data_IF_480821594468
#
_entry.id   IF_480821594468
#
_cell.length_a   1.000
_cell.length_b   1.000
_cell.length_c   1.000
_cell.angle_alpha   90.00
_cell.angle_beta   90.00
_cell.angle_gamma   90.00
#
_symmetry.space_group_name_H-M   'P 1'
#
loop_
_entity.id
_entity.type
_entity.pdbx_description
1 polymer ?
#
# COMPACT_ATOMS: atom_id res chain seq x y z
N UNK A 1 30.18 1.07 -27.10
CA UNK A 1 30.02 0.20 -25.40
C UNK A 1 28.07 0.37 -25.39
N UNK A 2 27.42 -0.71 -25.66
CA UNK A 2 26.00 -0.88 -25.23
C UNK A 2 25.19 -0.10 -24.09
N UNK A 3 24.17 0.76 -24.02
CA UNK A 3 23.54 1.00 -23.10
C UNK A 3 23.41 0.13 -22.27
N UNK A 4 23.14 0.44 -21.07
CA UNK A 4 21.99 -0.36 -19.75
C UNK A 4 21.42 0.49 -19.13
N UNK A 5 20.55 -0.29 -18.25
CA UNK A 5 19.43 0.24 -17.85
C UNK A 5 19.10 0.21 -16.10
N UNK A 6 19.20 1.31 -15.62
CA UNK A 6 18.87 1.11 -13.79
C UNK A 6 18.01 -0.02 -13.53
N UNK A 7 18.54 -0.82 -12.23
CA UNK A 7 17.47 -1.96 -11.72
C UNK A 7 16.53 -1.54 -11.71
N UNK A 8 16.04 -1.05 -11.13
CA UNK A 8 14.95 0.11 -10.24
C UNK A 8 13.63 0.76 -10.88
N UNK A 9 13.95 1.59 -11.97
CA UNK A 9 13.31 2.87 -12.74
C UNK A 9 13.60 2.69 -14.14
N UNK A 10 14.42 1.45 -14.56
CA UNK A 10 15.05 1.45 -15.91
C UNK A 10 15.54 2.23 -16.63
N UNK A 11 16.00 3.51 -16.11
CA UNK A 11 16.71 4.49 -16.29
C UNK A 11 17.88 4.40 -17.56
N UNK A 12 18.21 4.20 -18.88
CA UNK A 12 18.62 4.50 -19.72
C UNK A 12 20.24 5.26 -19.66
N UNK A 13 21.23 4.17 -19.13
CA UNK A 13 22.56 4.42 -18.48
C UNK A 13 23.44 4.65 -20.22
N UNK A 14 23.47 5.56 -20.55
CA UNK A 14 24.14 5.76 -22.52
C UNK A 14 25.85 5.27 -22.26
N UNK A 15 25.93 4.67 -23.35
CA UNK A 15 27.38 4.28 -23.20
C UNK A 15 28.19 4.96 -23.85
N UNK A 16 29.34 5.14 -23.27
CA UNK A 16 30.24 5.70 -23.96
C UNK A 16 30.45 5.84 -25.42
N UNK A 17 30.14 6.98 -26.06
CA UNK A 17 30.18 6.90 -27.39
C UNK A 17 28.73 6.58 -28.91
N UNK A 18 28.07 6.55 -27.84
CA UNK A 18 26.22 6.13 -28.44
C UNK A 18 25.82 7.38 -28.03
N UNK A 19 24.39 7.01 -28.83
CA UNK A 19 23.73 7.51 -29.29
C UNK A 19 23.91 9.45 -29.95
N UNK A 20 24.76 9.24 -31.10
CA UNK A 20 25.18 10.35 -31.51
C UNK A 20 23.99 11.31 -32.11
N UNK A 21 23.62 12.57 -31.70
CA UNK A 21 22.14 13.02 -32.05
C UNK A 21 20.65 12.33 -31.34
N UNK A 22 20.91 11.51 -30.75
CA UNK A 22 20.11 11.06 -30.16
C UNK A 22 20.12 11.27 -28.46
N UNK A 23 21.01 11.71 -27.86
CA UNK A 23 21.30 11.35 -26.19
C UNK A 23 20.62 12.69 -25.74
N UNK A 24 20.43 13.63 -26.35
CA UNK A 24 19.48 14.72 -25.31
C UNK A 24 17.92 14.17 -25.44
N UNK A 25 17.53 12.88 -26.97
CA UNK A 25 16.17 12.61 -26.05
C UNK A 25 16.19 11.66 -25.17
N UNK A 26 17.60 10.92 -25.03
CA UNK A 26 17.07 9.70 -24.00
C UNK A 26 17.43 10.59 -22.78
N UNK A 27 17.88 11.52 -22.50
CA UNK A 27 18.48 12.02 -21.39
C UNK A 27 17.08 12.88 -21.11
N UNK A 28 16.47 13.49 -21.91
CA UNK A 28 15.46 14.10 -21.48
C UNK A 28 13.80 12.88 -20.99
N UNK A 29 14.55 12.13 -21.72
CA UNK A 29 13.28 10.83 -21.18
C UNK A 29 14.06 10.61 -19.79
N UNK A 30 14.84 10.17 -19.60
CA UNK A 30 15.50 10.13 -18.25
C UNK A 30 15.15 10.43 -17.07
N UNK A 31 14.92 11.80 -17.59
CA UNK A 31 14.54 13.57 -16.71
C UNK A 31 13.21 13.16 -16.37
N UNK A 32 12.09 12.68 -17.11
CA UNK A 32 11.08 12.89 -17.11
C UNK A 32 10.38 11.45 -15.81
N UNK A 33 11.12 10.42 -16.33
CA UNK A 33 11.02 8.97 -15.51
C UNK A 33 11.33 9.21 -14.18
N UNK A 34 12.72 10.07 -13.99
CA UNK A 34 12.87 10.52 -12.73
C UNK A 34 12.12 11.42 -11.85
N UNK A 35 11.40 12.38 -12.76
CA UNK A 35 10.13 13.43 -12.23
C UNK A 35 8.78 12.51 -11.79
N UNK A 36 8.82 12.01 -12.37
CA UNK A 36 7.51 10.45 -12.33
C UNK A 36 7.56 10.04 -11.28
N UNK A 37 9.08 9.31 -10.61
CA UNK A 37 9.80 8.84 -10.08
C UNK A 37 9.18 9.32 -8.47
N UNK A 38 9.54 10.58 -8.43
CA UNK A 38 9.35 11.82 -7.37
C UNK A 38 8.28 11.99 -7.05
N UNK A 39 7.94 12.60 -7.76
CA UNK A 39 6.21 13.64 -7.34
C UNK A 39 5.27 13.21 -8.69
N UNK A 40 5.29 11.99 -9.34
CA UNK A 40 4.09 11.46 -10.09
C UNK A 40 2.98 11.05 -9.60
N UNK A 41 1.73 11.02 -10.07
CA UNK A 41 0.74 10.48 -9.48
C UNK A 41 -0.38 9.95 -11.23
N UNK A 42 -0.48 8.70 -11.24
CA UNK A 42 -0.64 8.13 -12.68
C UNK A 42 -2.37 7.45 -12.13
N UNK A 43 -3.34 7.83 -13.05
CA UNK A 43 -4.53 7.12 -13.27
C UNK A 43 -4.62 6.20 -13.87
N UNK A 44 -4.51 4.72 -13.28
CA UNK A 44 -4.44 3.20 -14.03
C UNK A 44 -5.88 2.66 -13.81
N UNK A 45 -5.94 2.81 -15.12
CA UNK A 45 -7.57 1.94 -15.18
C UNK A 45 -7.63 0.49 -15.38
N UNK A 46 -8.29 0.23 -13.99
CA UNK A 46 -8.42 -1.64 -14.22
C UNK A 46 -9.58 -1.87 -14.19
N UNK A 47 -9.72 -3.11 -15.44
CA UNK A 47 -10.74 -4.10 -15.63
C UNK A 47 -10.74 -5.42 -15.43
N UNK A 48 -9.80 -5.81 -14.70
CA UNK A 48 -9.77 -6.99 -14.48
C UNK A 48 -7.75 -6.98 -14.22
N UNK A 49 -7.79 -8.53 -13.82
CA UNK A 49 -6.26 -8.82 -13.29
C UNK A 49 -4.95 -8.23 -14.74
N UNK A 50 -3.85 -7.34 -14.10
CA UNK A 50 -3.09 -6.82 -15.53
C UNK A 50 -1.79 -6.49 -14.49
N UNK A 51 -1.00 -5.66 -15.15
CA UNK A 51 0.76 -5.55 -14.45
C UNK A 51 0.75 -4.23 -14.50
N UNK A 52 1.33 -3.73 -13.30
CA UNK A 52 2.15 -2.58 -12.87
C UNK A 52 3.50 -2.14 -13.26
N UNK A 53 3.57 -1.85 -14.12
CA UNK A 53 4.92 -2.37 -15.20
C UNK A 53 6.25 -1.34 -15.16
N UNK A 54 7.53 -1.31 -14.75
CA UNK A 54 8.60 -0.53 -15.40
C UNK A 54 9.37 -1.55 -16.82
N UNK A 55 9.38 -1.07 -17.66
CA UNK A 55 10.17 -1.70 -19.46
C UNK A 55 11.76 -0.87 -19.20
N UNK A 56 12.26 -1.11 -19.04
CA UNK A 56 13.74 -0.23 -19.40
C UNK A 56 13.51 0.58 -20.92
N UNK A 57 13.74 1.85 -20.74
CA UNK A 57 14.20 2.73 -21.23
C UNK A 57 12.48 3.45 -21.90
N UNK A 58 11.18 2.94 -21.00
CA UNK A 58 9.91 3.22 -21.58
C UNK A 58 9.55 3.78 -20.78
N UNK A 59 9.49 5.44 -20.59
CA UNK A 59 8.97 6.64 -20.10
C UNK A 59 7.80 6.32 -19.91
N UNK A 60 6.79 5.66 -20.39
CA UNK A 60 4.87 5.40 -20.52
C UNK A 60 4.49 4.72 -19.65
N UNK A 61 5.58 3.66 -19.01
CA UNK A 61 5.20 2.67 -18.26
C UNK A 61 4.61 3.09 -16.92
N UNK A 62 3.49 2.60 -16.36
CA UNK A 62 2.42 2.90 -15.64
C UNK A 62 3.27 2.79 -14.03
N UNK A 63 4.37 1.50 -13.76
CA UNK A 63 5.27 1.62 -12.60
C UNK A 63 5.82 2.77 -12.13
N UNK A 64 6.20 3.68 -13.08
CA UNK A 64 7.05 4.86 -12.02
C UNK A 64 6.80 5.49 -11.14
N UNK A 65 5.32 5.97 -11.34
CA UNK A 65 4.96 6.74 -10.41
C UNK A 65 4.77 6.18 -8.77
N UNK A 66 4.80 7.33 -7.69
CA UNK A 66 4.87 6.97 -6.40
C UNK A 66 3.12 6.55 -6.19
N UNK A 67 2.59 7.36 -6.94
CA UNK A 67 1.08 7.74 -6.38
C UNK A 67 0.42 6.86 -7.36
N UNK A 68 -0.32 5.74 -6.96
CA UNK A 68 -1.54 4.75 -8.03
C UNK A 68 -3.02 5.21 -7.71
N UNK A 69 -3.50 5.72 -8.43
CA UNK A 69 -4.92 6.01 -8.49
C UNK A 69 -6.13 5.47 -9.16
N UNK A 70 -6.29 3.82 -8.76
CA UNK A 70 -6.73 2.74 -9.68
C UNK A 70 -7.89 3.12 -9.41
N UNK A 71 -8.30 3.24 -11.27
CA UNK A 71 -10.19 3.85 -11.29
C UNK A 71 -10.18 2.69 -12.01
N UNK A 72 -11.67 2.56 -12.67
CA UNK A 72 -12.54 1.52 -13.42
C UNK A 72 -13.80 1.09 -12.65
N UNK A 73 -14.57 -0.30 -13.14
CA UNK A 73 -15.60 -0.72 -12.60
C UNK A 73 -15.62 -2.25 -12.54
N UNK A 74 -15.09 -2.69 -11.47
CA UNK A 74 -14.86 -4.00 -11.63
C UNK A 74 -16.17 -4.58 -10.95
N UNK A 75 -17.13 -4.19 -10.44
CA UNK A 75 -18.49 -4.02 -9.87
C UNK A 75 -18.82 -5.06 -8.76
N UNK A 76 -18.07 -5.21 -8.19
CA UNK A 76 -17.88 -5.83 -6.94
C UNK A 76 -16.75 -7.04 -7.38
N UNK A 77 -16.37 -7.53 -8.31
CA UNK A 77 -15.02 -8.89 -8.06
C UNK A 77 -13.77 -8.26 -8.03
N UNK A 78 -12.82 -9.20 -7.34
CA UNK A 78 -11.65 -8.91 -7.28
C UNK A 78 -10.77 -8.89 -8.33
N UNK A 79 -9.55 -8.26 -8.53
CA UNK A 79 -8.41 -8.22 -9.47
C UNK A 79 -7.27 -8.42 -8.73
N UNK A 80 -6.26 -9.14 -9.45
CA UNK A 80 -4.84 -9.08 -8.99
C UNK A 80 -4.07 -7.80 -9.65
N UNK A 81 -2.80 -7.15 -9.11
CA UNK A 81 -2.47 -6.32 -9.98
C UNK A 81 -0.91 -6.98 -9.84
N UNK A 82 0.37 -7.59 -11.00
CA UNK A 82 1.14 -7.86 -10.40
C UNK A 82 2.36 -6.84 -10.71
N UNK A 83 2.91 -6.63 -9.75
CA UNK A 83 4.19 -5.38 -10.06
C UNK A 83 5.21 -6.20 -10.50
N UNK A 84 6.03 -5.82 -12.03
CA UNK A 84 6.89 -6.30 -12.96
C UNK A 84 7.74 -5.20 -13.50
N UNK A 85 8.87 -5.90 -13.34
CA UNK A 85 9.45 -7.32 -13.45
C UNK A 85 9.62 -7.94 -11.89
N UNK A 86 9.46 -8.62 -11.48
CA UNK A 86 9.59 -9.19 -10.22
C UNK A 86 10.91 -8.98 -9.41
N UNK A 87 11.83 -8.72 -10.28
CA UNK A 87 13.34 -8.27 -9.30
C UNK A 87 13.43 -6.77 -9.00
N UNK A 88 12.22 -5.95 -9.25
CA UNK A 88 12.39 -4.60 -8.77
C UNK A 88 11.67 -4.44 -7.69
N UNK A 89 12.51 -3.26 -7.19
CA UNK A 89 12.17 -2.70 -5.67
C UNK A 89 11.28 -1.53 -6.06
N UNK A 90 10.10 -1.38 -5.34
CA UNK A 90 9.05 -0.11 -5.18
C UNK A 90 8.63 0.03 -4.59
N UNK A 91 7.58 1.09 -4.22
CA UNK A 91 7.14 1.36 -3.10
C UNK A 91 5.67 2.23 -3.66
N UNK A 92 4.46 2.13 -3.30
CA UNK A 92 3.36 3.14 -3.86
C UNK A 92 2.46 3.41 -2.95
N UNK A 93 2.41 4.08 -2.90
CA UNK A 93 0.90 5.05 -2.31
C UNK A 93 -0.55 4.46 -3.33
N UNK A 94 -1.17 3.95 -2.79
CA UNK A 94 -2.46 3.48 -3.92
C UNK A 94 -3.35 3.94 -3.43
N UNK A 95 -4.36 4.28 -3.88
CA UNK A 95 -5.73 4.56 -3.74
C UNK A 95 -6.85 3.70 -4.77
N UNK A 96 -7.63 2.87 -4.46
CA UNK A 96 -8.47 2.20 -5.05
C UNK A 96 -9.70 2.65 -5.01
N UNK A 97 -10.27 2.89 -6.21
CA UNK A 97 -11.63 3.52 -6.19
C UNK A 97 -12.16 2.79 -7.38
N UNK A 98 -11.75 1.52 -8.15
CA UNK A 98 -11.89 0.59 -9.25
C UNK A 98 -13.15 0.00 -9.26
N UNK A 99 -13.84 0.17 -7.96
CA UNK A 99 -15.25 -0.60 -7.88
C UNK A 99 -14.96 -2.23 -7.17
N UNK A 100 -13.88 -2.69 -7.01
CA UNK A 100 -13.53 -3.84 -6.75
C UNK A 100 -12.05 -4.27 -5.54
N UNK A 101 -12.14 -4.96 -4.87
CA UNK A 101 -10.64 -5.27 -4.22
C UNK A 101 -9.74 -5.70 -5.01
N UNK A 102 -7.99 -5.08 -4.44
CA UNK A 102 -6.78 -5.15 -5.72
C UNK A 102 -6.19 -5.80 -5.07
N UNK A 103 -5.50 -6.73 -5.54
CA UNK A 103 -4.79 -7.71 -4.85
C UNK A 103 -3.08 -7.39 -5.25
N UNK A 104 -2.54 -7.00 -4.71
CA UNK A 104 -1.08 -6.50 -5.01
C UNK A 104 -0.21 -7.98 -5.25
N UNK A 105 0.33 -8.30 -6.12
CA UNK A 105 1.59 -9.28 -5.86
C UNK A 105 2.52 -9.27 -6.48
N UNK A 106 3.95 -9.46 -6.63
CA UNK A 106 5.12 -9.45 -7.54
C UNK A 106 5.82 -10.62 -8.14
N UNK A 107 4.86 -12.18 -7.70
CA UNK A 107 5.50 -13.25 -7.80
C UNK A 107 4.06 -14.09 -8.45
N UNK A 108 4.34 -15.57 -9.25
CA UNK A 108 2.86 -16.17 -9.68
C UNK A 108 2.26 -16.76 -8.37
N UNK A 109 3.27 -17.50 -7.22
CA UNK A 109 2.57 -17.97 -6.61
C UNK A 109 2.13 -17.50 -5.37
N UNK A 110 1.28 -17.73 -4.65
CA UNK A 110 0.70 -17.18 -3.19
C UNK A 110 1.50 -16.76 -2.47
N UNK A 111 1.05 -16.01 -1.50
CA UNK A 111 2.08 -15.58 -0.47
C UNK A 111 2.91 -14.28 -0.77
N UNK A 112 2.88 -13.51 0.57
CA UNK A 112 3.72 -11.81 0.08
C UNK A 112 2.80 -10.93 -0.70
N UNK A 113 1.48 -11.22 -0.63
CA UNK A 113 0.77 -10.06 -1.44
C UNK A 113 0.38 -9.06 -0.46
N UNK A 114 -0.56 -8.16 -0.87
CA UNK A 114 -1.39 -6.87 0.05
C UNK A 114 -2.97 -6.83 -0.97
N UNK A 115 -3.90 -7.22 -0.26
CA UNK A 115 -5.13 -6.65 -0.51
C UNK A 115 -5.21 -5.07 -0.09
N UNK A 116 -6.02 -4.19 -1.17
CA UNK A 116 -6.68 -3.11 -0.81
C UNK A 116 -8.46 -3.00 -0.68
N UNK A 117 -8.84 -2.87 -0.33
CA UNK A 117 -10.49 -2.68 -0.48
C UNK A 117 -10.54 -1.81 -0.98
N UNK A 118 -12.09 -1.82 -1.87
CA UNK A 118 -12.38 -0.62 -2.99
C UNK A 118 -12.11 0.87 -1.99
N UNK A 119 -12.10 1.81 -2.35
CA UNK A 119 -13.00 2.89 -1.69
C UNK A 119 -11.24 3.29 -0.89
N UNK A 120 -10.54 2.20 -0.30
CA UNK A 120 -9.50 2.21 0.48
C UNK A 120 -7.95 2.83 -0.12
N UNK A 121 -7.10 3.05 1.01
CA UNK A 121 -5.55 3.27 0.57
C UNK A 121 -4.84 2.90 1.18
N UNK A 122 -3.32 1.91 0.69
CA UNK A 122 -2.62 1.70 1.19
C UNK A 122 -1.32 2.44 0.88
N UNK A 123 -0.50 1.78 1.52
CA UNK A 123 1.14 1.89 1.48
C UNK A 123 2.07 0.67 1.59
N UNK A 124 2.27 0.24 0.13
CA UNK A 124 3.02 -0.57 -0.03
C UNK A 124 4.35 -0.85 -0.73
N UNK A 125 4.82 -1.68 -0.59
CA UNK A 125 6.41 -2.01 -1.02
C UNK A 125 6.50 -3.22 -1.49
N UNK A 126 7.32 -3.32 -2.55
CA UNK A 126 7.63 -4.59 -3.24
C UNK A 126 9.29 -4.78 -3.45
N UNK A 127 9.70 -6.03 -2.84
CA UNK A 127 10.91 -6.49 -1.88
C UNK A 127 11.82 -6.77 -3.46
N UNK A 128 11.64 -6.55 -4.81
CA UNK A 128 12.45 -7.63 -5.81
C UNK A 128 13.08 -8.37 -5.81
N UNK A 129 13.06 -8.97 -5.12
CA UNK A 129 13.77 -10.49 -4.92
C UNK A 129 13.37 -12.06 -5.81
N UNK A 130 12.72 -11.59 -6.85
CA UNK A 130 12.72 -12.05 -7.71
C UNK A 130 11.71 -13.60 -7.51
N UNK A 131 11.45 -14.32 -8.75
CA UNK A 131 10.87 -15.42 -8.95
C UNK A 131 10.74 -16.92 -7.76
N UNK A 132 9.39 -16.61 -7.12
CA UNK A 132 9.29 -17.49 -6.15
C UNK A 132 9.76 -16.62 -4.45
N UNK A 133 10.19 -15.52 -4.78
CA UNK A 133 10.67 -14.87 -3.45
C UNK A 133 10.52 -13.65 -3.32
N UNK A 134 10.00 -12.96 -4.24
CA UNK A 134 9.47 -11.60 -4.54
C UNK A 134 8.06 -11.38 -2.93
N UNK A 135 8.08 -10.72 -2.69
CA UNK A 135 6.80 -9.98 -1.83
C UNK A 135 6.53 -8.97 -2.30
N UNK A 136 5.02 -8.26 -1.60
CA UNK A 136 4.41 -7.13 -1.72
C UNK A 136 4.02 -6.85 -0.50
N UNK A 137 4.62 -5.94 0.41
CA UNK A 137 4.49 -6.08 1.99
C UNK A 137 3.73 -4.83 2.36
N UNK A 138 2.83 -4.96 3.20
CA UNK A 138 1.96 -3.49 3.94
C UNK A 138 2.71 -2.72 4.44
N UNK A 139 2.97 -1.30 4.48
CA UNK A 139 3.79 -0.30 5.30
C UNK A 139 3.17 0.05 6.56
N UNK A 140 1.65 -0.44 6.37
CA UNK A 140 1.04 0.25 7.40
C UNK A 140 -0.05 -1.26 8.54
N UNK A 141 1.14 -2.29 8.41
CA UNK A 141 0.19 -3.25 8.77
C UNK A 141 0.86 -3.08 9.70
N UNK A 142 -0.36 -3.37 11.14
CA UNK A 142 -0.34 -3.13 12.55
C UNK A 142 -0.65 -1.73 12.83
N UNK A 143 -0.25 -0.80 12.11
CA UNK A 143 -0.64 0.84 12.64
C UNK A 143 -2.25 1.05 12.23
N UNK A 144 -3.22 0.20 11.44
CA UNK A 144 -4.25 0.43 11.14
C UNK A 144 -5.20 -0.12 12.22
N UNK A 145 -4.53 -1.35 12.69
CA UNK A 145 -5.68 -2.12 14.30
C UNK A 145 -5.20 -1.02 15.57
N UNK A 146 -4.37 0.01 15.18
CA UNK A 146 -4.28 0.62 16.57
C UNK A 146 -5.52 1.80 16.12
N UNK A 147 -5.84 2.23 15.19
CA UNK A 147 -6.63 2.88 14.73
C UNK A 147 -7.75 2.82 14.45
N UNK A 148 -8.34 1.57 14.08
CA UNK A 148 -9.42 0.74 14.26
C UNK A 148 -10.48 0.57 15.71
N UNK A 149 -9.32 0.59 16.40
CA UNK A 149 -9.98 0.85 17.64
C UNK A 149 -10.91 1.78 18.07
N UNK A 150 -10.23 2.84 17.44
CA UNK A 150 -11.10 4.61 17.47
C UNK A 150 -12.09 4.74 16.35
N UNK A 151 -11.93 3.90 15.00
CA UNK A 151 -13.07 4.34 14.46
C UNK A 151 -13.94 3.04 14.58
N UNK A 152 -14.68 2.39 15.47
CA UNK A 152 -15.31 1.43 15.76
C UNK A 152 -16.39 1.49 14.70
N UNK A 153 -17.03 1.06 14.22
CA UNK A 153 -18.02 0.82 12.86
C UNK A 153 -18.74 0.55 13.07
N UNK A 154 -18.58 -0.99 14.15
CA UNK A 154 -19.58 -1.93 14.88
C UNK A 154 -20.26 -1.20 15.64
N UNK A 155 -21.75 -1.00 15.96
CA UNK A 155 -22.27 -0.43 16.85
C UNK A 155 -22.01 -1.51 18.24
N UNK A 156 -22.28 -1.13 19.24
CA UNK A 156 -22.13 -1.93 20.34
C UNK A 156 -23.51 -2.61 20.62
N UNK A 157 -24.80 -2.34 20.38
CA UNK A 157 -25.66 -2.22 20.73
C UNK A 157 -26.03 -3.57 20.86
N UNK A 158 -25.68 -4.41 20.44
CA UNK A 158 -25.54 -6.13 20.51
C UNK A 158 -24.56 -6.62 21.31
N UNK A 159 -23.81 -6.13 21.60
CA UNK A 159 -22.33 -6.65 22.33
C UNK A 159 -22.58 -7.00 23.95
N UNK A 160 -22.09 -7.98 24.33
CA UNK A 160 -22.42 -8.39 25.60
C UNK A 160 -20.73 -7.84 26.37
N UNK A 161 -20.55 -6.64 26.94
CA UNK A 161 -19.43 -6.84 27.97
C UNK A 161 -19.36 -7.78 29.03
N UNK A 162 -17.83 -8.20 28.83
CA UNK A 162 -17.25 -9.26 29.63
C UNK A 162 -16.48 -8.30 30.13
N UNK A 163 -16.43 -9.05 31.16
CA UNK A 163 -14.95 -8.50 32.51
C UNK A 163 -13.79 -9.17 31.93
N UNK A 164 -13.32 -8.97 30.94
CA UNK A 164 -11.75 -9.14 29.68
C UNK A 164 -11.88 -8.13 29.03
N UNK A 165 -12.88 -7.69 28.75
CA UNK A 165 -12.91 -6.31 27.85
C UNK A 165 -12.14 -5.04 27.76
N UNK A 166 -11.76 -4.45 27.36
CA UNK A 166 -11.01 -3.54 27.38
C UNK A 166 -11.90 -1.90 26.83
N UNK A 167 -11.96 -0.78 27.82
CA UNK A 167 -12.21 0.16 27.31
C UNK A 167 -10.84 1.17 27.31
N UNK A 168 -10.47 2.18 26.47
CA UNK A 168 -9.61 3.01 26.64
C UNK A 168 -9.94 4.45 27.00
N UNK A 169 -9.12 4.43 28.43
CA UNK A 169 -9.14 5.68 29.58
C UNK A 169 -7.75 6.78 29.05
N UNK A 170 -8.30 8.26 29.55
CA UNK A 170 -7.16 8.46 29.25
C UNK A 170 -6.54 9.32 31.28
N UNK A 171 -5.40 8.52 31.20
CA UNK A 171 -5.29 8.32 32.66
C UNK A 171 -4.22 9.78 32.84
N UNK A 172 -4.68 10.75 33.50
CA UNK A 172 -4.02 11.81 33.68
C UNK A 172 -2.50 12.17 32.54
N UNK A 173 -3.35 12.43 31.16
CA UNK A 173 -2.80 12.21 29.68
C UNK A 173 -2.14 11.44 29.03
N UNK A 174 -2.18 10.49 30.14
CA UNK A 174 -1.32 9.09 29.39
C UNK A 174 -2.90 8.24 28.89
N UNK A 175 -2.74 7.78 27.94
CA UNK A 175 -3.76 6.72 27.20
C UNK A 175 -3.33 5.39 28.15
N UNK A 176 -4.49 4.81 28.39
CA UNK A 176 -4.34 3.15 28.85
C UNK A 176 -5.27 2.48 28.10
N UNK A 177 -5.12 1.33 28.59
CA UNK A 177 -6.20 0.36 28.60
C UNK A 177 -6.98 -0.40 29.53
N UNK A 178 -8.25 -0.03 30.31
CA UNK A 178 -8.38 -0.25 31.69
C UNK A 178 -9.59 -1.38 31.33
N UNK A 179 -9.37 -2.59 32.18
CA UNK A 179 -10.29 -3.78 32.12
C UNK A 179 -11.45 -3.25 32.23
N UNK A 180 -12.66 -3.91 32.28
CA UNK A 180 -14.26 -3.87 32.32
C UNK A 180 -13.85 -4.15 34.03
N UNK A 181 -13.43 -5.30 34.09
CA UNK A 181 -13.21 -5.81 35.83
C UNK A 181 -12.78 -4.54 37.14
N UNK A 182 -12.03 -3.92 35.97
CA UNK A 182 -11.03 -2.63 36.76
C UNK A 182 -11.91 -1.33 37.26
N UNK A 183 -12.64 -0.98 36.28
CA UNK A 183 -13.97 -0.19 36.35
C UNK A 183 -14.97 -0.63 37.04
N UNK A 184 -15.41 -1.83 37.83
CA UNK A 184 -16.21 -2.76 38.14
C UNK A 184 -15.60 -2.60 39.36
N UNK A 185 -15.13 -2.94 39.67
CA UNK A 185 -14.05 -2.37 40.72
C UNK A 185 -13.84 -1.14 41.68
N UNK A 186 -13.43 -0.05 40.81
CA UNK A 186 -14.32 1.47 41.09
C UNK A 186 -15.37 2.03 41.78
N UNK A 187 -16.59 1.52 40.52
CA UNK A 187 -17.73 1.15 40.63
C UNK A 187 -18.13 0.84 42.36
N UNK A 188 -17.87 -0.33 42.45
CA UNK A 188 -18.53 -0.74 43.78
C UNK A 188 -18.01 -0.54 44.67
N UNK A 189 -16.56 0.34 44.74
CA UNK A 189 -15.63 0.89 45.71
C UNK A 189 -16.44 2.26 45.83
N UNK A 190 -16.82 2.84 45.05
CA UNK A 190 -17.16 4.73 45.38
C UNK A 190 -18.21 5.13 45.08
N UNK A 191 -19.37 4.36 44.47
CA UNK A 191 -20.81 4.50 44.31
C UNK A 191 -21.65 3.45 44.76
N UNK A 192 -21.80 2.55 46.04
CA UNK A 192 -22.33 1.57 46.37
C UNK A 192 -22.89 1.86 47.34
N UNK A 193 -22.41 3.45 48.39
CA UNK A 193 -23.47 3.71 48.86
C UNK A 193 -24.09 5.12 48.75
N UNK A 194 -25.72 4.58 47.97
CA UNK A 194 -26.77 5.36 47.96
C UNK A 194 -28.04 4.20 48.87
N UNK A 195 -27.70 5.40 49.97
CA UNK A 195 -29.06 4.36 51.09
C UNK A 195 -29.89 5.02 50.35
#
# INVERSE_FOLDING_TARGET
MASSYTDNSGIELIGVGEQSGTWGTTTNNNLETIDKALNGVTDVAVSGDMNITVTDGDKTSNGHTRVLKLTGSLGGSAAALTIAPDTREAFYIVHNTSGGALTFKQRASSGGEVTIANNAKGFIYADGKGSGAANVIDLLDGAAGNLDMLAGTTSATATTIADADRLIVNDNGTMVQAAVTDIKTYVNANLVEVP
#
